data_IF_260015378887
#
_entry.id   IF_260015378887
#
_cell.length_a   1.000
_cell.length_b   1.000
_cell.length_c   1.000
_cell.angle_alpha   90.00
_cell.angle_beta   90.00
_cell.angle_gamma   90.00
#
_symmetry.space_group_name_H-M   'P 1'
#
loop_
_entity.id
_entity.type
_entity.pdbx_description
1 polymer ?
#
# COMPACT_ATOMS: atom_id res chain seq x y z
N UNK A 1 4.79 12.71 29.73
CA UNK A 1 3.57 11.54 29.72
C UNK A 1 3.90 11.19 27.94
N UNK A 2 3.65 9.63 27.79
CA UNK A 2 4.11 9.71 26.08
C UNK A 2 2.93 10.75 25.39
N UNK A 3 3.73 11.67 24.62
CA UNK A 3 2.25 12.27 23.26
C UNK A 3 2.49 11.48 22.21
N UNK A 4 1.58 10.65 21.67
CA UNK A 4 1.54 9.27 20.71
C UNK A 4 1.82 10.58 19.27
N UNK A 5 3.13 10.24 18.44
CA UNK A 5 2.94 10.69 17.14
C UNK A 5 1.43 10.86 16.73
N UNK A 6 0.84 12.04 16.14
CA UNK A 6 -0.19 12.50 15.44
C UNK A 6 -0.03 11.63 13.87
N UNK A 7 -1.65 11.39 13.88
CA UNK A 7 -1.77 10.53 12.50
C UNK A 7 -1.81 11.54 11.57
N UNK A 8 -1.02 11.13 10.28
CA UNK A 8 -0.80 11.76 9.33
C UNK A 8 -2.46 12.36 8.70
N UNK A 9 -2.64 13.18 7.85
CA UNK A 9 -3.85 13.58 7.69
C UNK A 9 -5.12 12.78 6.06
N UNK A 10 -4.30 11.94 5.36
CA UNK A 10 -4.57 10.70 5.06
C UNK A 10 -5.46 9.73 5.24
N UNK A 11 -4.49 9.36 6.46
CA UNK A 11 -4.41 8.16 7.65
C UNK A 11 -6.28 8.41 7.86
N UNK A 12 -6.47 10.05 8.70
CA UNK A 12 -7.61 9.81 8.65
C UNK A 12 -8.54 10.00 8.02
N UNK A 13 -8.32 10.45 6.86
CA UNK A 13 -9.23 10.94 6.08
C UNK A 13 -9.60 9.19 4.83
N UNK A 14 -8.56 8.44 5.04
CA UNK A 14 -8.84 6.91 4.32
C UNK A 14 -9.94 6.48 5.42
N UNK A 15 -9.37 6.73 7.03
CA UNK A 15 -10.06 5.74 7.94
C UNK A 15 -11.48 5.94 8.01
N UNK A 16 -11.27 7.45 7.89
CA UNK A 16 -13.32 7.89 8.10
C UNK A 16 -13.74 7.34 6.55
N UNK A 17 -13.31 7.57 6.18
CA UNK A 17 -14.06 6.84 4.04
C UNK A 17 -14.31 5.61 4.93
N UNK A 18 -13.48 4.75 5.09
CA UNK A 18 -13.61 3.24 5.83
C UNK A 18 -14.80 3.18 6.74
N UNK A 19 -14.86 3.46 7.97
CA UNK A 19 -15.80 3.82 8.32
C UNK A 19 -16.95 4.23 8.24
N UNK A 20 -17.15 5.31 7.47
CA UNK A 20 -18.01 5.72 7.14
C UNK A 20 -19.08 4.56 6.07
N UNK A 21 -18.35 3.89 5.14
CA UNK A 21 -18.53 3.18 4.15
C UNK A 21 -19.28 1.72 4.51
N UNK A 22 -18.76 1.37 6.07
CA UNK A 22 -19.13 0.28 7.11
C UNK A 22 -20.61 0.58 7.50
N UNK A 23 -20.80 1.76 7.90
CA UNK A 23 -21.46 2.54 8.67
C UNK A 23 -22.87 2.62 7.72
N UNK A 24 -22.84 3.05 6.67
CA UNK A 24 -23.35 3.51 5.41
C UNK A 24 -23.96 2.05 4.48
N UNK A 25 -23.18 1.54 4.13
CA UNK A 25 -23.29 0.60 3.43
C UNK A 25 -23.42 -1.15 3.49
N UNK A 26 -23.71 -1.99 3.02
CA UNK A 26 -23.65 -3.11 3.05
C UNK A 26 -22.67 -4.02 3.22
N UNK A 27 -21.82 -5.45 3.78
CA UNK A 27 -21.19 -6.08 3.87
C UNK A 27 -20.00 -6.16 2.76
N UNK A 28 -20.54 -6.38 1.46
CA UNK A 28 -19.80 -6.34 0.54
C UNK A 28 -19.33 -4.92 -0.03
N UNK A 29 -19.95 -3.82 0.09
CA UNK A 29 -19.25 -2.62 -0.23
C UNK A 29 -18.08 -2.28 0.83
N UNK A 30 -18.31 -2.39 1.78
CA UNK A 30 -17.07 -2.34 2.82
C UNK A 30 -15.85 -3.10 2.39
N UNK A 31 -16.13 -4.18 2.40
CA UNK A 31 -15.05 -5.18 1.53
C UNK A 31 -14.69 -5.02 0.33
N UNK A 32 -15.11 -4.20 -0.37
CA UNK A 32 -14.84 -3.69 -1.71
C UNK A 32 -13.86 -2.61 -1.36
N UNK A 33 -14.45 -1.57 -0.61
CA UNK A 33 -13.40 -0.97 -0.10
C UNK A 33 -12.13 -0.94 0.78
N UNK A 34 -12.35 -2.52 1.17
CA UNK A 34 -10.89 -2.39 1.45
C UNK A 34 -9.63 -3.14 0.53
N UNK A 35 -10.52 -3.75 -0.52
CA UNK A 35 -9.57 -4.71 -1.85
C UNK A 35 -8.27 -3.95 -2.05
N UNK A 36 -8.17 -2.76 -2.09
CA UNK A 36 -7.21 -1.90 -2.46
C UNK A 36 -6.32 -2.22 -2.17
N UNK A 37 -6.55 -2.09 -0.75
CA UNK A 37 -5.08 -2.21 -0.09
C UNK A 37 -4.76 -3.82 0.47
N UNK A 38 -5.45 -4.98 0.17
CA UNK A 38 -4.92 -6.34 0.39
C UNK A 38 -3.88 -6.49 -0.85
N UNK A 39 -4.85 -6.17 -2.24
CA UNK A 39 -4.22 -6.21 -3.71
C UNK A 39 -2.74 -5.36 -3.78
N UNK A 40 -2.90 -3.94 -3.28
CA UNK A 40 -1.39 -3.69 -3.74
C UNK A 40 -0.42 -4.05 -2.91
N UNK A 41 -0.93 -4.32 -1.37
CA UNK A 41 0.13 -4.92 -0.76
C UNK A 41 0.80 -5.93 -1.42
N UNK A 42 0.14 -7.27 -1.66
CA UNK A 42 0.36 -8.29 -2.21
C UNK A 42 1.43 -7.83 -3.53
N UNK A 43 0.70 -7.45 -4.45
CA UNK A 43 1.82 -7.04 -5.96
C UNK A 43 2.84 -6.05 -5.51
N UNK A 44 3.01 -5.41 -4.19
CA UNK A 44 3.98 -4.51 -4.13
C UNK A 44 4.94 -5.71 -3.41
N UNK A 45 4.56 -6.50 -3.02
CA UNK A 45 5.51 -7.24 -2.11
C UNK A 45 6.10 -8.02 -3.44
N UNK A 46 5.14 -8.94 -4.08
CA UNK A 46 5.76 -10.01 -5.02
C UNK A 46 6.20 -9.09 -6.18
N UNK A 47 6.33 -8.00 -6.26
CA UNK A 47 7.00 -7.25 -7.28
C UNK A 47 8.40 -7.13 -6.43
N UNK A 48 8.90 -6.65 -5.29
CA UNK A 48 9.80 -6.49 -4.71
C UNK A 48 11.01 -7.71 -4.25
N UNK A 49 9.78 -8.60 -3.90
CA UNK A 49 10.91 -10.19 -4.13
C UNK A 49 11.75 -10.17 -4.87
N UNK A 50 11.34 -10.10 -6.41
CA UNK A 50 12.40 -10.26 -7.46
C UNK A 50 13.49 -9.11 -7.56
N UNK A 51 13.58 -8.45 -6.39
CA UNK A 51 15.00 -7.33 -6.53
C UNK A 51 15.06 -7.25 -4.95
N UNK A 52 15.29 -8.88 -4.11
CA UNK A 52 15.79 -8.51 -2.63
C UNK A 52 17.18 -8.64 -2.91
N UNK A 53 18.11 -7.72 -2.27
CA UNK A 53 19.70 -8.36 -2.31
C UNK A 53 20.25 -8.57 -1.16
N UNK A 54 21.68 -8.99 -0.47
CA UNK A 54 21.90 -8.70 0.66
C UNK A 54 22.34 -7.34 1.24
N UNK A 55 22.26 -6.05 0.27
CA UNK A 55 22.15 -4.83 1.34
C UNK A 55 20.82 -4.63 1.59
N UNK A 56 19.58 -5.26 0.82
CA UNK A 56 18.21 -4.79 1.39
C UNK A 56 18.38 -4.99 2.83
N UNK A 57 17.74 -3.44 3.92
CA UNK A 57 17.98 -3.07 5.18
C UNK A 57 16.72 -4.33 5.50
N UNK A 58 16.89 -4.95 6.59
CA UNK A 58 16.49 -5.97 7.33
C UNK A 58 14.17 -5.83 7.30
N UNK A 59 14.25 -4.22 7.68
CA UNK A 59 13.08 -3.65 7.51
C UNK A 59 12.08 -3.77 6.55
N UNK A 60 13.12 -3.30 5.31
CA UNK A 60 12.39 -3.59 4.31
C UNK A 60 12.23 -5.10 3.76
N UNK A 61 13.52 -5.68 3.57
CA UNK A 61 13.66 -7.21 3.53
C UNK A 61 11.84 -7.93 4.15
N UNK A 62 11.81 -8.11 5.87
CA UNK A 62 10.90 -8.28 6.34
C UNK A 62 9.50 -7.72 5.99
N UNK A 63 9.30 -6.34 5.35
CA UNK A 63 8.01 -6.27 5.07
C UNK A 63 7.79 -6.72 3.42
N UNK A 64 8.48 -6.94 2.59
CA UNK A 64 8.56 -7.10 1.18
C UNK A 64 8.28 -9.08 1.21
N UNK A 65 8.50 -9.55 2.37
CA UNK A 65 8.86 -10.68 2.22
C UNK A 65 7.49 -11.47 3.11
N UNK A 66 6.83 -10.94 3.90
CA UNK A 66 5.43 -10.96 4.60
C UNK A 66 4.45 -10.62 3.57
N UNK A 67 4.21 -9.99 2.52
CA UNK A 67 3.33 -9.56 1.67
C UNK A 67 3.42 -10.18 0.58
N UNK A 68 4.34 -11.18 0.44
CA UNK A 68 5.07 -11.54 -1.08
C UNK A 68 4.74 -13.16 -0.47
N UNK A 69 4.94 -13.54 0.67
CA UNK A 69 4.92 -14.52 1.48
C UNK A 69 3.21 -15.15 1.18
N UNK A 70 3.36 -16.69 1.04
CA UNK A 70 2.22 -17.54 0.33
C UNK A 70 1.25 -17.49 1.65
N UNK A 71 1.30 -16.98 2.76
CA UNK A 71 0.18 -17.35 3.83
C UNK A 71 -0.70 -15.76 3.32
N UNK A 72 0.26 -14.55 3.19
CA UNK A 72 -0.89 -13.31 2.53
C UNK A 72 -1.27 -13.67 1.17
N UNK A 73 -0.85 -14.45 0.17
CA UNK A 73 -1.12 -14.56 -0.98
C UNK A 73 -2.49 -15.15 -0.87
N UNK A 74 -2.57 -16.59 -0.20
CA UNK A 74 -4.31 -17.25 0.16
C UNK A 74 -4.86 -16.73 0.41
N UNK A 75 -4.09 -15.30 1.66
CA UNK A 75 -5.31 -14.55 2.23
C UNK A 75 -6.21 -13.51 1.29
N UNK A 76 -5.25 -13.41 -0.09
CA UNK A 76 -5.81 -11.87 -0.95
C UNK A 76 -6.75 -12.98 -2.17
N UNK A 77 -6.12 -14.06 -2.27
CA UNK A 77 -7.08 -15.05 -3.20
C UNK A 77 -8.36 -14.92 -2.74
N UNK A 78 -8.35 -16.19 -1.59
CA UNK A 78 -9.79 -15.83 -1.03
C UNK A 78 -10.72 -14.84 -0.96
N UNK A 79 -10.05 -13.74 -0.27
CA UNK A 79 -11.00 -12.36 -0.17
C UNK A 79 -11.37 -12.32 -1.63
N UNK A 80 -10.73 -12.13 -2.54
CA UNK A 80 -11.05 -12.15 -3.96
C UNK A 80 -11.74 -12.59 -4.74
N UNK A 81 -11.95 -14.30 -4.58
CA UNK A 81 -12.75 -15.20 -4.49
C UNK A 81 -14.29 -14.71 -4.79
N UNK A 82 -14.33 -14.87 -2.88
CA UNK A 82 -15.06 -13.98 -2.11
C UNK A 82 -16.36 -12.74 -2.64
N UNK A 83 -15.23 -12.12 -3.38
CA UNK A 83 -15.70 -10.57 -3.86
C UNK A 83 -16.38 -11.02 -4.79
N UNK A 84 -15.83 -11.68 -5.76
CA UNK A 84 -16.07 -12.15 -7.20
C UNK A 84 -17.64 -13.00 -7.37
N UNK A 85 -17.63 -13.52 -5.97
CA UNK A 85 -18.80 -14.58 -5.84
C UNK A 85 -19.89 -13.52 -5.67
N UNK A 86 -19.74 -12.39 -4.77
CA UNK A 86 -21.00 -11.54 -4.51
C UNK A 86 -21.23 -10.26 -5.19
N UNK A 87 -20.08 -10.42 -6.08
CA UNK A 87 -20.20 -8.95 -7.39
C UNK A 87 -21.13 -10.17 -8.27
N UNK A 88 -21.12 -11.20 -8.50
CA UNK A 88 -21.95 -12.22 -9.57
C UNK A 88 -23.28 -12.11 -9.07
N UNK A 89 -23.87 -11.61 -8.05
CA UNK A 89 -24.88 -11.57 -7.46
C UNK A 89 -25.51 -10.32 -7.88
N UNK A 90 -24.55 -9.07 -7.52
CA UNK A 90 -25.10 -8.15 -7.76
C UNK A 90 -25.77 -7.39 -9.01
N UNK A 91 -26.77 -6.36 -8.84
CA UNK A 91 -27.57 -5.72 -9.72
C UNK A 91 -26.73 -5.14 -10.72
N UNK A 92 -26.36 -4.68 -11.72
CA UNK A 92 -25.78 -3.47 -12.20
C UNK A 92 -25.54 -2.14 -11.78
N UNK A 93 -26.77 -1.42 -11.34
CA UNK A 93 -26.30 -0.32 -10.22
C UNK A 93 -25.75 -0.29 -9.22
N UNK A 94 -25.79 -1.65 -8.38
CA UNK A 94 -24.50 -1.91 -7.45
C UNK A 94 -23.34 -2.01 -7.36
N UNK A 95 -23.18 -2.62 -9.06
CA UNK A 95 -21.63 -2.86 -9.62
C UNK A 95 -20.97 -1.47 -10.10
N UNK A 96 -21.93 -0.47 -10.29
CA UNK A 96 -21.42 1.02 -10.50
C UNK A 96 -21.33 1.22 -9.58
N UNK A 97 -21.90 1.20 -7.97
CA UNK A 97 -21.66 1.53 -6.98
C UNK A 97 -20.57 1.25 -5.99
N UNK A 98 -20.06 -0.02 -6.14
CA UNK A 98 -18.79 -0.82 -5.64
C UNK A 98 -17.52 -0.75 -6.26
N UNK A 99 -17.60 -0.13 -7.87
CA UNK A 99 -16.81 0.38 -8.99
C UNK A 99 -16.45 1.87 -8.65
N UNK A 100 -17.00 2.37 -7.56
CA UNK A 100 -16.96 3.93 -7.48
C UNK A 100 -16.14 4.17 -6.16
N UNK A 101 -16.95 3.12 -5.18
CA UNK A 101 -16.16 2.87 -4.01
C UNK A 101 -14.43 2.22 -3.87
N UNK A 102 -14.40 1.30 -4.84
CA UNK A 102 -13.18 0.95 -5.29
C UNK A 102 -12.14 1.83 -6.00
N UNK A 103 -13.08 2.38 -6.65
CA UNK A 103 -11.97 3.69 -7.34
C UNK A 103 -11.51 4.81 -5.94
N UNK A 104 -12.21 5.04 -5.19
CA UNK A 104 -11.89 5.64 -4.27
C UNK A 104 -11.16 5.25 -3.17
N UNK A 105 -10.74 4.23 -3.25
CA UNK A 105 -10.19 3.58 -2.02
C UNK A 105 -8.86 3.24 -2.59
N UNK A 106 -8.78 2.81 -4.08
CA UNK A 106 -7.66 2.81 -4.68
C UNK A 106 -6.54 4.32 -4.50
N UNK A 107 -7.49 5.12 -5.12
CA UNK A 107 -6.89 6.73 -4.56
C UNK A 107 -6.29 6.99 -3.43
N UNK A 108 -7.18 6.97 -2.25
CA UNK A 108 -6.31 6.76 -1.09
C UNK A 108 -5.28 5.77 -0.78
N UNK A 109 -5.50 4.64 -0.80
CA UNK A 109 -4.59 3.81 -1.00
C UNK A 109 -2.86 4.35 -1.56
N UNK A 110 -3.01 5.21 -2.92
CA UNK A 110 -2.18 6.12 -3.67
C UNK A 110 -1.66 7.22 -2.52
N UNK A 111 -2.17 8.04 -2.31
CA UNK A 111 -2.39 9.15 -1.38
C UNK A 111 -1.21 8.74 -0.28
N UNK A 112 -1.78 7.72 0.76
CA UNK A 112 -1.27 7.02 1.91
C UNK A 112 0.88 6.54 1.41
N UNK A 113 0.76 6.17 0.10
CA UNK A 113 1.93 6.09 -0.60
C UNK A 113 2.80 7.15 -0.10
N UNK A 114 2.04 8.33 -0.98
CA UNK A 114 2.37 9.97 -1.48
C UNK A 114 3.06 10.30 -0.60
N UNK A 115 2.49 10.55 0.24
CA UNK A 115 2.18 11.29 1.94
C UNK A 115 3.39 10.45 3.02
N UNK A 116 3.58 9.34 2.67
CA UNK A 116 4.83 8.70 3.22
C UNK A 116 6.14 9.35 2.47
N UNK A 117 6.42 9.61 1.20
CA UNK A 117 7.36 9.58 0.91
C UNK A 117 7.55 11.17 1.08
N UNK A 118 6.43 12.19 0.68
CA UNK A 118 6.45 13.46 0.93
C UNK A 118 7.17 13.85 2.22
N UNK A 119 6.84 13.30 3.48
CA UNK A 119 6.79 13.32 4.83
C UNK A 119 8.74 12.83 4.65
N UNK A 120 9.09 12.32 3.91
CA UNK A 120 10.19 11.96 4.53
C UNK A 120 11.18 12.64 3.51
N UNK A 121 10.74 13.54 2.61
CA UNK A 121 11.57 14.45 2.18
C UNK A 121 11.74 15.92 3.09
N UNK A 122 10.50 16.51 3.90
CA UNK A 122 10.48 17.47 4.77
C UNK A 122 10.93 17.26 5.72
N UNK A 123 11.00 16.03 6.57
CA UNK A 123 11.91 15.58 7.61
C UNK A 123 13.63 15.72 7.47
N UNK A 124 13.75 15.86 6.40
CA UNK A 124 15.23 16.40 5.87
C UNK A 124 16.01 14.98 5.83
N UNK A 125 15.63 13.35 5.74
CA UNK A 125 16.05 12.21 6.27
C UNK A 125 15.97 11.75 4.53
N UNK A 126 15.55 12.24 3.58
CA UNK A 126 15.32 12.25 2.11
C UNK A 126 16.76 12.20 1.44
N UNK A 127 17.26 13.36 1.58
CA UNK A 127 18.79 13.25 1.09
C UNK A 127 19.40 12.42 0.97
N UNK A 128 20.06 11.87 2.26
CA UNK A 128 20.45 10.58 2.20
C UNK A 128 20.44 9.19 1.37
N UNK A 129 19.68 9.00 1.25
CA UNK A 129 19.16 7.85 -0.04
C UNK A 129 19.49 8.35 -1.34
N UNK A 130 19.69 9.13 -1.81
CA UNK A 130 20.38 9.47 -3.32
C UNK A 130 21.82 9.69 -3.65
N UNK A 131 22.51 9.30 -2.32
CA UNK A 131 24.57 9.80 -1.86
C UNK A 131 24.96 8.32 -2.13
N UNK A 132 24.23 7.37 -2.43
CA UNK A 132 24.79 6.11 -2.56
C UNK A 132 25.44 5.54 -3.37
N UNK A 133 25.09 6.14 -5.09
CA UNK A 133 25.64 5.44 -6.17
C UNK A 133 26.60 5.91 -6.73
N UNK A 134 27.60 6.70 -6.20
CA UNK A 134 28.97 7.01 -7.26
C UNK A 134 29.74 6.09 -6.48
N UNK A 135 30.63 5.91 -8.35
CA UNK A 135 31.20 4.28 -9.02
C UNK A 135 32.66 4.49 -8.48
N UNK A 136 33.15 3.91 -8.29
CA UNK A 136 34.99 3.99 -7.54
C UNK A 136 35.67 4.18 -9.26
N UNK A 137 35.08 4.38 -9.73
CA UNK A 137 36.00 4.29 -11.09
C UNK A 137 36.84 5.62 -11.86
N UNK A 138 36.44 6.56 -10.78
CA UNK A 138 37.24 7.76 -11.24
C UNK A 138 38.53 8.58 -10.03
N UNK A 139 39.33 7.21 -10.29
CA UNK A 139 40.63 7.92 -9.75
C UNK A 139 42.08 7.46 -10.53
N UNK A 140 41.94 8.03 -11.66
CA UNK A 140 43.55 7.62 -12.57
C UNK A 140 43.26 9.17 -13.09
N UNK A 141 44.75 9.79 -12.64
CA UNK A 141 45.86 10.88 -13.13
C UNK A 141 45.16 12.26 -13.07
N UNK A 142 45.59 13.50 -12.33
CA UNK A 142 47.84 13.50 -12.80
C UNK A 142 47.65 14.84 -12.21
N UNK A 143 48.70 15.17 -12.12
CA UNK A 143 49.40 16.44 -12.24
C UNK A 143 50.16 16.91 -10.56
#
# INVERSE_FOLDING_TARGET
GFIPFPPGDVTLQYGDFLLRTALTSGPFTILVALAPCFVSYRDIGLWYARKLCDRTPFIYRTFIESYAGEAYGGLVEGFLAFLEEEASRATSWQKEEVFAVFSRATHYEWLFWEKSYQFLEEDGRGEDSQKGSADPADQTHGG
#
